data_IF_403781978992
#
_entry.id   IF_403781978992
#
_cell.length_a   1.000
_cell.length_b   1.000
_cell.length_c   1.000
_cell.angle_alpha   90.00
_cell.angle_beta   90.00
_cell.angle_gamma   90.00
#
_symmetry.space_group_name_H-M   'P 1'
#
loop_
_entity.id
_entity.type
_entity.pdbx_description
1 polymer ?
#
# COMPACT_ATOMS: atom_id res chain seq x y z
N UNK A 1 15.38 15.56 -6.87
CA UNK A 1 15.95 16.80 -8.03
C UNK A 1 16.34 15.98 -9.53
N UNK A 2 17.50 14.95 -9.35
CA UNK A 2 18.36 13.97 -10.17
C UNK A 2 17.43 13.00 -10.82
N UNK A 3 16.44 12.57 -10.00
CA UNK A 3 15.67 11.07 -10.46
C UNK A 3 14.04 11.40 -11.36
N UNK A 4 14.15 12.76 -10.24
CA UNK A 4 12.70 13.48 -11.29
C UNK A 4 13.17 13.74 -12.68
N UNK A 5 14.20 14.16 -12.86
CA UNK A 5 14.47 14.42 -14.14
C UNK A 5 15.05 13.43 -14.94
N UNK A 6 15.34 12.26 -14.71
CA UNK A 6 15.54 11.14 -15.40
C UNK A 6 14.22 10.60 -15.19
N UNK A 7 13.47 10.21 -14.73
CA UNK A 7 12.08 9.95 -14.73
C UNK A 7 11.27 10.68 -15.92
N UNK A 8 11.37 12.34 -16.05
CA UNK A 8 10.71 12.87 -17.03
C UNK A 8 11.23 12.28 -18.47
N UNK A 9 12.78 12.20 -17.88
CA UNK A 9 13.18 12.27 -19.89
C UNK A 9 13.21 10.66 -20.18
N UNK A 10 12.74 9.75 -19.25
CA UNK A 10 12.46 8.37 -19.29
C UNK A 10 10.68 7.99 -20.37
N UNK A 11 9.87 8.91 -19.30
CA UNK A 11 8.56 8.96 -20.04
C UNK A 11 8.46 9.66 -21.21
N UNK A 12 9.29 10.55 -21.70
CA UNK A 12 9.78 11.08 -22.91
C UNK A 12 9.81 10.26 -24.28
N UNK A 13 11.29 9.36 -23.94
CA UNK A 13 11.52 8.49 -24.42
C UNK A 13 10.34 7.25 -24.63
N UNK A 14 9.54 6.73 -23.83
CA UNK A 14 8.71 5.95 -23.50
C UNK A 14 7.44 6.14 -24.78
N UNK A 15 6.94 7.03 -24.08
CA UNK A 15 6.32 7.66 -25.26
C UNK A 15 6.36 8.48 -26.77
N UNK A 16 7.83 8.39 -27.30
CA UNK A 16 8.77 8.82 -28.32
C UNK A 16 8.63 7.17 -29.11
N UNK A 17 8.54 6.12 -28.43
CA UNK A 17 9.05 4.88 -29.07
C UNK A 17 8.24 4.19 -28.99
N UNK A 18 6.55 4.69 -28.40
CA UNK A 18 5.65 4.02 -28.16
C UNK A 18 4.56 3.76 -29.80
N UNK A 19 5.29 3.68 -30.80
CA UNK A 19 4.54 4.16 -32.31
C UNK A 19 4.22 5.26 -32.93
N UNK A 20 3.06 4.76 -33.59
CA UNK A 20 2.07 6.41 -33.99
C UNK A 20 1.33 7.66 -32.96
N UNK A 21 1.96 8.56 -32.95
CA UNK A 21 1.55 9.64 -32.12
C UNK A 21 0.10 9.61 -31.97
N UNK A 22 -0.69 9.49 -32.87
CA UNK A 22 -1.83 9.44 -33.21
C UNK A 22 -3.11 7.94 -32.86
N UNK A 23 -2.08 6.79 -32.56
CA UNK A 23 -2.36 5.52 -32.28
C UNK A 23 -1.39 4.97 -31.66
N UNK A 24 -0.92 5.40 -30.30
CA UNK A 24 0.36 4.80 -29.38
C UNK A 24 -0.21 3.61 -29.19
N UNK A 25 0.61 2.38 -28.83
CA UNK A 25 0.48 1.16 -28.40
C UNK A 25 0.99 1.13 -26.54
N UNK A 26 1.09 2.29 -26.46
CA UNK A 26 1.42 2.73 -24.91
C UNK A 26 1.52 3.94 -24.76
N UNK A 27 0.52 4.58 -24.02
CA UNK A 27 0.94 6.03 -23.26
C UNK A 27 1.28 6.25 -21.78
N UNK A 28 2.32 6.55 -21.60
CA UNK A 28 3.06 7.47 -20.43
C UNK A 28 2.71 8.92 -20.17
N UNK A 29 2.37 8.60 -18.68
CA UNK A 29 2.33 9.88 -18.39
C UNK A 29 3.12 10.38 -17.00
N UNK A 30 3.43 11.30 -16.56
CA UNK A 30 4.78 11.83 -15.48
C UNK A 30 3.64 11.65 -14.17
N UNK A 31 4.58 11.78 -12.94
CA UNK A 31 3.91 11.42 -12.34
C UNK A 31 4.48 11.18 -10.75
N UNK A 32 4.30 11.36 -9.72
CA UNK A 32 4.69 10.47 -7.96
C UNK A 32 3.83 9.76 -7.43
N UNK A 33 3.92 8.84 -6.82
CA UNK A 33 3.05 8.79 -5.77
C UNK A 33 3.67 9.75 -4.57
N UNK A 34 2.30 10.52 -3.74
CA UNK A 34 2.72 10.85 -2.41
C UNK A 34 2.13 10.09 -1.51
N UNK A 35 3.05 9.69 -0.36
CA UNK A 35 2.89 8.75 0.04
C UNK A 35 3.00 8.90 1.68
N UNK A 36 1.18 9.59 2.12
CA UNK A 36 1.40 10.29 3.43
C UNK A 36 0.75 9.27 4.11
N UNK A 37 1.78 8.53 5.07
CA UNK A 37 1.38 7.85 6.28
C UNK A 37 1.85 8.26 7.43
N UNK A 38 0.48 7.94 8.52
CA UNK A 38 0.92 8.00 9.95
C UNK A 38 0.59 7.02 10.76
N UNK A 39 0.84 6.86 11.94
CA UNK A 39 0.33 5.88 12.83
C UNK A 39 -0.70 6.55 13.33
N UNK A 40 -1.40 7.64 13.64
CA UNK A 40 -2.51 8.61 14.11
C UNK A 40 -3.28 8.50 13.14
N UNK A 41 -4.80 7.74 12.96
CA UNK A 41 -5.73 7.68 12.07
C UNK A 41 -6.14 9.48 11.97
N UNK A 42 -6.03 10.04 12.59
CA UNK A 42 -6.44 11.41 12.03
C UNK A 42 -5.41 12.42 11.59
N UNK A 43 -4.16 11.64 11.90
CA UNK A 43 -3.42 12.44 10.56
C UNK A 43 -2.71 11.49 9.47
N UNK A 44 -3.39 10.67 9.38
CA UNK A 44 -3.48 9.53 8.37
C UNK A 44 -3.98 10.41 7.06
N UNK A 45 -3.36 10.61 5.72
CA UNK A 45 -4.42 11.18 4.38
C UNK A 45 -3.77 10.01 3.55
N UNK A 46 -3.38 9.00 3.61
CA UNK A 46 -3.28 7.87 2.88
C UNK A 46 -2.34 8.37 1.55
N UNK A 47 -1.78 7.31 0.87
CA UNK A 47 -1.68 7.30 -0.48
C UNK A 47 -2.04 8.20 -1.74
N UNK A 48 -1.67 8.96 -2.35
CA UNK A 48 -2.02 9.85 -3.86
C UNK A 48 -1.25 9.46 -5.12
N UNK A 49 -1.47 9.44 -6.18
CA UNK A 49 -0.92 9.38 -7.47
C UNK A 49 -1.60 10.87 -8.09
N UNK A 50 -0.19 11.70 -8.10
CA UNK A 50 -0.26 12.69 -8.72
C UNK A 50 0.36 12.41 -9.92
N UNK A 51 -0.40 12.90 -10.96
CA UNK A 51 0.36 12.48 -12.34
C UNK A 51 -0.19 13.91 -13.56
N UNK A 52 0.59 14.14 -14.10
CA UNK A 52 0.44 15.44 -15.12
C UNK A 52 0.39 14.99 -16.47
N UNK A 53 -0.41 15.79 -17.49
CA UNK A 53 -1.12 15.95 -18.73
C UNK A 53 0.60 15.60 -19.32
N UNK A 54 1.33 16.84 -18.97
CA UNK A 54 2.64 16.92 -20.15
C UNK A 54 3.76 16.63 -19.68
N UNK A 55 4.89 16.79 -20.21
CA UNK A 55 6.21 16.95 -19.81
C UNK A 55 7.58 17.36 -20.22
N UNK A 56 7.20 18.63 -20.89
CA UNK A 56 7.42 19.70 -21.40
C UNK A 56 8.48 20.26 -19.98
N UNK A 57 9.31 21.02 -20.05
CA UNK A 57 9.84 21.70 -18.90
C UNK A 57 9.18 23.00 -18.07
N UNK A 58 8.79 23.63 -18.78
CA UNK A 58 7.89 25.00 -18.44
C UNK A 58 6.40 24.32 -17.82
N UNK A 59 6.02 22.78 -18.18
CA UNK A 59 4.74 22.49 -17.67
C UNK A 59 4.40 21.48 -16.84
N UNK A 60 5.41 21.04 -16.42
CA UNK A 60 5.79 20.09 -15.23
C UNK A 60 6.69 20.72 -13.91
N UNK A 61 6.30 20.40 -12.66
CA UNK A 61 7.26 21.11 -11.72
C UNK A 61 8.40 20.31 -11.47
N UNK A 62 9.53 21.35 -11.05
CA UNK A 62 11.12 21.29 -11.19
C UNK A 62 11.10 19.60 -10.69
N UNK A 63 10.58 19.70 -9.56
CA UNK A 63 11.04 18.40 -9.02
C UNK A 63 9.50 17.96 -8.29
N UNK A 64 9.37 16.89 -7.91
CA UNK A 64 8.30 16.35 -7.24
C UNK A 64 7.94 16.37 -5.54
N UNK A 65 7.03 16.30 -5.18
CA UNK A 65 6.57 17.05 -3.80
C UNK A 65 6.48 15.17 -2.50
N UNK A 66 7.07 16.11 -1.51
CA UNK A 66 7.34 14.78 -1.09
C UNK A 66 6.26 14.43 0.33
N UNK A 67 6.10 13.43 1.16
CA UNK A 67 5.19 13.52 2.55
C UNK A 67 6.51 13.58 3.13
N UNK A 68 6.28 13.47 4.67
CA UNK A 68 6.65 13.54 5.70
C UNK A 68 7.58 12.04 6.22
N UNK A 69 6.97 11.42 5.47
CA UNK A 69 7.29 10.27 5.15
C UNK A 69 8.88 9.83 5.08
N UNK A 70 9.59 11.04 3.91
CA UNK A 70 10.66 11.11 3.28
C UNK A 70 11.67 11.24 4.46
N UNK A 71 11.43 11.81 4.84
CA UNK A 71 12.39 12.28 6.13
C UNK A 71 13.06 11.33 6.96
N UNK A 72 12.48 10.45 6.60
CA UNK A 72 13.00 9.24 7.70
C UNK A 72 13.71 8.40 6.70
N UNK A 73 13.48 8.78 5.36
CA UNK A 73 14.33 8.30 4.71
C UNK A 73 15.90 8.63 4.69
N UNK A 74 16.15 9.52 5.85
CA UNK A 74 17.33 10.32 5.56
C UNK A 74 18.54 10.39 6.60
N UNK A 75 17.53 8.68 7.41
CA UNK A 75 18.68 8.08 8.08
C UNK A 75 18.83 6.82 7.56
N UNK A 76 20.23 6.84 6.92
CA UNK A 76 20.45 5.55 5.70
C UNK A 76 21.22 4.77 6.31
N UNK A 77 20.78 3.27 6.04
CA UNK A 77 21.03 1.95 6.28
C UNK A 77 22.61 2.03 6.55
N UNK A 78 23.68 1.58 7.45
CA UNK A 78 25.15 1.39 8.10
C UNK A 78 25.35 0.38 6.97
N UNK A 79 26.39 0.81 6.07
CA UNK A 79 26.85 0.41 4.96
C UNK A 79 27.32 -1.19 5.78
N UNK A 80 28.05 -1.41 6.83
CA UNK A 80 28.18 -3.05 7.74
C UNK A 80 26.67 -3.78 7.59
N UNK A 81 25.54 -3.19 7.48
CA UNK A 81 24.44 -3.98 7.41
C UNK A 81 24.09 -4.48 5.71
N UNK A 82 24.26 -3.23 4.98
CA UNK A 82 23.77 -3.44 3.82
C UNK A 82 24.93 -4.79 2.91
N UNK A 83 26.11 -4.30 2.97
CA UNK A 83 27.36 -5.65 2.67
C UNK A 83 26.62 -7.11 3.33
N UNK A 84 26.36 -7.12 4.59
CA UNK A 84 25.74 -8.31 4.98
C UNK A 84 24.61 -8.30 4.02
N UNK A 85 23.76 -7.40 4.27
CA UNK A 85 22.61 -8.82 3.58
C UNK A 85 22.50 -8.73 1.98
N UNK A 86 23.59 -7.96 1.02
CA UNK A 86 23.93 -8.00 -0.03
C UNK A 86 25.02 -9.87 0.04
N UNK A 87 25.06 -9.89 0.69
CA UNK A 87 26.30 -11.33 1.03
C UNK A 87 25.23 -12.48 1.25
N UNK A 88 24.12 -12.38 2.01
CA UNK A 88 23.19 -13.02 2.35
C UNK A 88 22.19 -13.62 1.63
N UNK A 89 21.87 -12.64 0.91
CA UNK A 89 20.66 -12.36 -0.35
C UNK A 89 21.43 -12.19 -1.80
N UNK A 90 23.02 -12.66 -2.10
CA UNK A 90 23.70 -12.33 -3.28
C UNK A 90 22.76 -12.10 -4.69
N UNK A 91 21.41 -12.78 -4.97
CA UNK A 91 20.80 -12.49 -6.07
C UNK A 91 19.79 -11.43 -6.01
N UNK A 92 19.88 -10.73 -5.14
CA UNK A 92 19.29 -9.36 -4.69
C UNK A 92 20.36 -8.33 -4.27
N UNK A 93 21.53 -8.64 -4.33
CA UNK A 93 22.56 -7.14 -4.61
C UNK A 93 22.35 -5.98 -5.17
N UNK A 94 21.89 -5.78 -5.99
CA UNK A 94 21.51 -4.67 -6.64
C UNK A 94 20.56 -4.03 -6.19
N UNK A 95 19.46 -4.23 -5.75
CA UNK A 95 18.32 -4.06 -5.08
C UNK A 95 19.14 -3.25 -3.52
N UNK A 96 19.54 -3.94 -2.94
CA UNK A 96 20.13 -3.47 -1.65
C UNK A 96 21.74 -2.11 -1.94
N UNK A 97 22.20 -2.20 -2.98
CA UNK A 97 23.10 -1.12 -3.68
C UNK A 97 21.83 -0.05 -4.10
N UNK A 98 21.00 -0.31 -4.52
CA UNK A 98 20.08 0.49 -5.04
C UNK A 98 19.22 1.64 -4.22
N UNK A 99 18.72 0.74 -2.72
CA UNK A 99 18.46 1.07 -1.91
C UNK A 99 19.11 2.20 -1.20
N UNK A 100 20.42 1.79 -0.79
CA UNK A 100 21.53 2.78 -0.24
C UNK A 100 21.78 3.42 -1.22
N UNK A 101 22.00 4.12 -2.00
CA UNK A 101 22.04 4.77 -2.92
C UNK A 101 20.64 6.01 -3.16
N UNK A 102 19.62 5.40 -3.06
CA UNK A 102 18.48 6.17 -3.09
C UNK A 102 18.59 6.94 -1.43
N UNK A 103 18.76 6.38 -0.50
CA UNK A 103 18.91 6.71 1.00
C UNK A 103 19.84 7.87 1.27
N UNK A 104 21.03 7.61 0.52
CA UNK A 104 22.33 8.19 0.67
C UNK A 104 22.01 9.81 -0.12
N UNK A 105 21.03 9.80 -1.70
CA UNK A 105 20.74 10.63 -2.04
C UNK A 105 19.71 11.61 -1.38
N UNK A 106 18.90 10.98 -0.71
CA UNK A 106 17.63 12.13 0.34
C UNK A 106 18.51 12.43 0.95
N UNK A 107 19.32 11.88 1.94
CA UNK A 107 20.22 12.08 2.88
C UNK A 107 21.03 13.87 2.71
N UNK A 108 21.54 13.76 1.70
CA UNK A 108 21.95 14.89 0.89
C UNK A 108 21.67 15.74 0.45
N UNK A 109 20.23 15.53 0.44
CA UNK A 109 19.03 16.62 -0.54
C UNK A 109 18.79 17.51 0.26
N UNK A 110 18.82 18.86 0.54
CA UNK A 110 18.33 19.74 1.83
C UNK A 110 17.08 19.93 1.60
N UNK A 111 16.72 19.96 2.45
CA UNK A 111 15.06 20.60 3.22
C UNK A 111 14.84 22.04 2.44
N UNK A 112 13.65 21.67 1.38
CA UNK A 112 13.24 22.90 1.06
C UNK A 112 12.80 24.66 2.07
N UNK A 113 13.41 25.61 2.33
CA UNK A 113 12.79 26.58 3.13
C UNK A 113 11.17 26.40 2.93
N UNK A 114 10.53 26.03 4.15
CA UNK A 114 9.19 26.23 4.60
C UNK A 114 8.45 27.71 4.30
N UNK A 115 7.37 27.95 4.12
CA UNK A 115 6.62 29.26 3.51
C UNK A 115 6.94 30.22 2.33
N UNK A 116 8.09 29.50 1.45
CA UNK A 116 8.22 29.81 0.34
C UNK A 116 7.14 29.76 -0.90
N UNK A 117 6.70 30.51 -1.49
CA UNK A 117 6.40 30.18 -3.25
C UNK A 117 7.23 28.84 -3.65
N UNK A 118 6.42 27.52 -4.57
CA UNK A 118 7.22 26.54 -4.70
C UNK A 118 7.82 26.70 -6.00
N UNK A 119 7.77 27.73 -6.67
CA UNK A 119 8.03 28.01 -8.08
C UNK A 119 9.77 28.79 -7.05
N UNK A 120 9.93 29.87 -6.52
CA UNK A 120 11.09 30.19 -5.58
C UNK A 120 11.77 29.52 -5.13
N UNK A 121 11.46 28.08 -4.83
CA UNK A 121 12.47 27.64 -4.02
C UNK A 121 13.53 26.57 -5.23
N UNK A 122 14.63 26.38 -4.77
CA UNK A 122 15.73 25.58 -5.51
C UNK A 122 15.10 23.98 -6.24
N UNK A 123 15.59 24.47 -7.25
CA UNK A 123 14.93 22.57 -7.67
C UNK A 123 15.55 21.85 -7.23
N UNK A 124 17.05 21.87 -6.90
CA UNK A 124 17.53 20.96 -5.91
C UNK A 124 17.41 20.51 -4.45
N UNK A 125 16.11 20.95 -3.61
CA UNK A 125 15.34 20.73 -2.61
C UNK A 125 14.76 19.55 -2.42
N UNK A 126 14.27 19.10 -1.43
CA UNK A 126 13.31 18.38 -0.76
C UNK A 126 12.03 19.13 -0.43
N UNK A 127 10.97 18.84 -0.98
CA UNK A 127 9.86 19.96 -0.99
C UNK A 127 9.06 18.72 -0.25
N UNK A 128 8.02 18.94 0.82
CA UNK A 128 7.26 18.28 1.41
C UNK A 128 5.86 18.93 1.90
N UNK A 129 5.27 18.37 1.32
CA UNK A 129 4.03 18.69 1.91
C UNK A 129 3.16 17.60 3.26
N UNK A 130 3.10 18.20 4.80
CA UNK A 130 2.87 17.60 5.39
C UNK A 130 1.01 16.78 5.44
N UNK A 131 -0.24 17.01 4.22
CA UNK A 131 -1.20 16.82 4.70
C UNK A 131 -1.66 17.84 2.96
N UNK A 132 -2.96 17.02 2.74
CA UNK A 132 -3.74 17.38 1.02
C UNK A 132 -3.88 18.42 0.80
N UNK A 133 -3.97 19.54 2.36
CA UNK A 133 -4.21 20.91 1.99
C UNK A 133 -2.64 22.09 1.29
N UNK A 134 -2.12 21.55 1.68
CA UNK A 134 -0.26 21.52 1.64
C UNK A 134 -0.10 21.26 0.43
N UNK A 135 -0.45 19.98 -0.18
CA UNK A 135 0.06 19.55 -0.90
C UNK A 135 -0.48 20.63 -2.74
N UNK A 136 -2.32 20.45 -2.09
CA UNK A 136 -2.54 20.98 -3.50
C UNK A 136 -2.61 22.36 -3.24
N UNK A 137 -2.15 23.32 -2.34
CA UNK A 137 -1.52 24.55 -2.11
C UNK A 137 -0.41 24.66 -3.55
N UNK A 138 0.47 23.64 -2.94
CA UNK A 138 1.84 23.92 -3.84
C UNK A 138 1.31 23.35 -5.61
N UNK A 139 0.30 22.78 -5.29
CA UNK A 139 0.37 22.39 -6.94
C UNK A 139 -0.21 23.59 -7.81
N UNK A 140 -1.27 24.55 -6.96
CA UNK A 140 -2.02 25.50 -7.26
C UNK A 140 -0.70 26.37 -8.01
N UNK A 141 0.21 26.77 -6.54
CA UNK A 141 1.73 27.53 -7.09
C UNK A 141 1.96 27.27 -8.39
N UNK A 142 2.22 26.22 -8.47
CA UNK A 142 2.52 25.20 -10.09
C UNK A 142 2.07 25.77 -11.40
N UNK A 143 0.66 25.93 -11.31
CA UNK A 143 -0.49 26.07 -11.92
C UNK A 143 -0.17 25.16 -13.17
N UNK A 144 -0.03 23.58 -13.05
CA UNK A 144 -0.04 23.15 -13.89
C UNK A 144 -1.20 22.20 -13.88
N UNK A 145 -1.83 21.26 -15.15
CA UNK A 145 -2.79 20.41 -15.19
C UNK A 145 -2.22 19.04 -14.42
N UNK A 146 -2.87 19.18 -13.13
CA UNK A 146 -2.86 17.49 -12.71
C UNK A 146 -4.02 16.81 -12.14
N UNK A 147 -3.90 15.30 -12.09
CA UNK A 147 -4.65 14.81 -11.53
C UNK A 147 -4.22 14.14 -10.18
N UNK A 148 -5.52 14.17 -8.93
CA UNK A 148 -4.64 13.48 -7.69
C UNK A 148 -5.62 12.02 -7.30
N UNK A 149 -4.99 11.55 -7.42
CA UNK A 149 -5.93 9.58 -7.28
C UNK A 149 -5.50 9.34 -5.72
N UNK A 150 -6.15 9.34 -4.85
CA UNK A 150 -6.47 8.51 -3.78
C UNK A 150 -6.27 6.70 -4.36
N UNK A 151 -5.12 6.05 -3.35
CA UNK A 151 -4.47 4.94 -3.92
C UNK A 151 -4.33 4.28 -2.81
N UNK A 152 -4.61 2.72 -2.63
CA UNK A 152 -4.37 2.18 -1.53
C UNK A 152 -5.24 2.45 0.03
N UNK A 153 -5.77 2.74 -0.03
CA UNK A 153 -6.28 3.89 1.36
C UNK A 153 -6.80 2.87 2.31
N UNK A 154 -7.34 1.92 1.48
CA UNK A 154 -8.41 1.00 2.39
C UNK A 154 -7.56 -0.20 3.03
N UNK A 155 -6.32 -0.25 2.86
CA UNK A 155 -5.45 -1.25 2.83
C UNK A 155 -4.62 -1.76 4.22
N UNK A 156 -4.99 -2.17 5.54
CA UNK A 156 -4.51 -1.61 6.76
C UNK A 156 -3.10 -1.89 6.75
N UNK A 157 -2.04 -2.49 6.02
CA UNK A 157 -0.87 -2.42 6.36
C UNK A 157 -0.17 -1.09 6.25
N UNK A 158 -0.55 0.19 5.74
CA UNK A 158 -0.21 1.12 5.39
C UNK A 158 -0.94 1.62 6.06
N UNK A 159 -2.44 1.88 6.66
CA UNK A 159 -3.56 2.35 7.16
C UNK A 159 -3.82 2.06 8.30
N UNK A 160 -3.71 2.84 9.46
CA UNK A 160 -3.99 2.46 11.15
C UNK A 160 -5.53 2.61 11.10
N UNK A 161 -5.75 1.80 11.95
CA UNK A 161 -7.56 1.14 12.38
C UNK A 161 -7.92 2.67 12.84
N UNK A 162 -9.12 3.03 12.26
CA UNK A 162 -9.71 3.87 12.53
C UNK A 162 -9.29 5.11 11.49
N UNK A 163 -8.68 4.92 10.57
CA UNK A 163 -8.86 6.01 9.49
C UNK A 163 -9.95 6.27 8.78
N UNK A 164 -10.46 7.35 8.50
CA UNK A 164 -11.81 7.81 7.67
C UNK A 164 -11.49 8.33 6.54
N UNK A 165 -12.32 8.49 5.67
CA UNK A 165 -12.27 9.76 4.62
C UNK A 165 -12.73 11.15 5.47
N UNK A 166 -13.75 11.06 6.04
CA UNK A 166 -14.25 12.09 6.26
C UNK A 166 -13.59 13.40 6.69
N UNK A 167 -12.94 13.42 7.46
CA UNK A 167 -11.44 14.45 7.43
C UNK A 167 -10.84 14.94 6.24
N UNK A 168 -11.36 14.12 5.29
CA UNK A 168 -10.65 14.36 4.07
C UNK A 168 -11.74 15.09 2.97
N UNK A 169 -13.00 15.04 3.09
CA UNK A 169 -14.15 15.76 2.61
C UNK A 169 -14.21 17.09 3.38
N UNK A 170 -13.19 18.23 3.22
CA UNK A 170 -13.66 19.77 3.43
C UNK A 170 -12.97 20.86 2.41
N UNK A 171 -13.17 22.00 2.22
CA UNK A 171 -12.65 22.36 1.53
C UNK A 171 -11.55 22.70 1.46
N UNK A 172 -10.35 22.32 2.39
CA UNK A 172 -9.08 22.76 2.26
C UNK A 172 -8.22 21.39 2.07
N UNK A 173 -8.99 20.32 2.34
CA UNK A 173 -8.25 19.02 2.34
C UNK A 173 -8.75 18.07 0.70
N UNK A 174 -9.84 18.68 0.01
CA UNK A 174 -10.65 17.96 -1.17
C UNK A 174 -10.38 18.82 -2.16
N UNK A 175 -9.92 19.36 -3.08
CA UNK A 175 -9.38 19.74 -4.47
C UNK A 175 -10.42 18.64 -5.78
N UNK A 176 -12.37 19.15 -5.82
CA UNK A 176 -12.71 18.48 -6.35
C UNK A 176 -12.21 18.35 -8.32
N UNK A 177 -11.40 19.79 -8.08
CA UNK A 177 -10.80 19.93 -9.93
C UNK A 177 -10.06 18.88 -9.98
N UNK A 178 -9.04 18.17 -8.76
CA UNK A 178 -8.17 17.31 -9.11
C UNK A 178 -8.69 15.59 -8.76
N UNK A 179 -9.29 15.74 -7.82
CA UNK A 179 -9.51 14.58 -7.18
C UNK A 179 -10.67 13.61 -7.93
N UNK A 180 -10.68 13.62 -9.62
CA UNK A 180 -11.73 13.23 -10.42
C UNK A 180 -11.96 12.27 -10.55
N UNK A 181 -11.01 11.39 -10.24
CA UNK A 181 -10.46 9.53 -9.96
C UNK A 181 -10.11 9.40 -8.46
N UNK A 182 -10.15 7.48 -8.37
CA UNK A 182 -10.45 7.22 -7.16
C UNK A 182 -9.96 5.87 -7.66
N UNK A 183 -8.96 4.90 -7.31
CA UNK A 183 -8.38 3.63 -7.47
C UNK A 183 -9.09 2.64 -6.52
N UNK A 184 -10.01 1.85 -7.37
CA UNK A 184 -10.85 0.53 -6.02
C UNK A 184 -9.79 -0.58 -6.51
N UNK A 185 -9.16 -1.20 -7.12
CA UNK A 185 -8.27 -2.04 -6.92
C UNK A 185 -6.97 -1.88 -7.72
N UNK A 186 -6.21 -2.69 -6.89
CA UNK A 186 -4.38 -2.55 -7.58
C UNK A 186 -4.15 -3.96 -7.31
N UNK A 187 -2.87 -4.23 -7.64
CA UNK A 187 -1.72 -5.42 -6.77
C UNK A 187 -2.10 -5.86 -5.44
N UNK A 188 -2.69 -4.41 -4.70
CA UNK A 188 -2.85 -4.75 -3.25
C UNK A 188 -4.34 -5.40 -2.73
N UNK A 189 -5.50 -5.76 -3.76
CA UNK A 189 -6.57 -6.29 -3.47
C UNK A 189 -7.66 -5.40 -3.98
N UNK A 190 -8.90 -5.89 -3.82
CA UNK A 190 -9.66 -5.20 -4.55
C UNK A 190 -10.73 -4.39 -2.80
N UNK A 191 -9.94 -3.23 -2.65
CA UNK A 191 -11.28 -2.15 -1.92
C UNK A 191 -12.20 -2.20 -1.52
N UNK A 192 -13.11 -2.45 -3.02
CA UNK A 192 -14.50 -2.20 -2.86
C UNK A 192 -15.46 -3.53 -2.63
N UNK A 193 -14.60 -4.57 -2.49
CA UNK A 193 -15.61 -6.07 -2.61
C UNK A 193 -15.90 -6.28 -0.75
N UNK A 194 -17.28 -5.89 -0.42
CA UNK A 194 -17.65 -6.18 0.60
C UNK A 194 -18.23 -7.93 0.42
N UNK A 195 -16.96 -8.62 1.05
CA UNK A 195 -17.74 -9.99 1.81
C UNK A 195 -18.37 -10.63 3.25
N UNK A 196 -19.06 -11.57 2.97
CA UNK A 196 -19.43 -11.67 4.51
C UNK A 196 -18.40 -12.43 5.53
N UNK A 197 -17.08 -13.07 4.72
CA UNK A 197 -15.91 -13.91 5.27
C UNK A 197 -14.77 -12.42 5.65
N UNK A 198 -14.04 -12.27 6.90
CA UNK A 198 -12.70 -11.47 7.12
C UNK A 198 -12.16 -12.51 7.42
N UNK A 199 -10.69 -12.27 7.60
CA UNK A 199 -9.83 -12.56 8.85
C UNK A 199 -10.45 -12.13 10.24
N UNK A 200 -10.80 -11.30 10.62
CA UNK A 200 -11.33 -11.11 11.86
C UNK A 200 -12.66 -10.39 11.81
N UNK A 201 -13.65 -10.41 12.56
CA UNK A 201 -14.60 -9.44 12.75
C UNK A 201 -15.02 -8.93 14.00
N UNK A 202 -15.81 -8.21 13.92
CA UNK A 202 -15.93 -7.13 15.48
C UNK A 202 -17.73 -7.82 15.68
N UNK A 203 -17.94 -7.87 17.02
CA UNK A 203 -18.75 -8.45 17.51
C UNK A 203 -20.04 -6.89 17.97
N UNK A 204 -21.26 -6.69 18.43
CA UNK A 204 -22.03 -6.15 18.77
C UNK A 204 -21.67 -5.32 19.53
N UNK A 205 -20.57 -5.60 21.14
CA UNK A 205 -19.92 -5.00 21.83
C UNK A 205 -18.69 -4.27 21.72
N UNK A 206 -17.80 -4.44 20.02
CA UNK A 206 -16.91 -3.51 19.60
C UNK A 206 -15.79 -5.15 19.93
N UNK A 207 -15.89 -5.98 20.54
CA UNK A 207 -14.95 -7.13 20.21
C UNK A 207 -14.48 -7.72 19.21
N UNK A 208 -13.32 -8.13 19.31
CA UNK A 208 -13.03 -8.84 18.08
C UNK A 208 -13.15 -10.37 17.96
N UNK A 209 -13.53 -10.96 17.00
CA UNK A 209 -13.29 -12.25 17.04
C UNK A 209 -13.19 -13.02 15.88
N UNK A 210 -12.55 -14.38 16.04
CA UNK A 210 -12.40 -14.94 14.50
C UNK A 210 -13.81 -15.95 13.92
N UNK A 211 -13.96 -15.21 12.74
CA UNK A 211 -14.92 -15.51 12.10
C UNK A 211 -15.14 -16.90 11.48
N UNK A 212 -16.15 -17.84 11.25
CA UNK A 212 -15.91 -19.19 10.83
C UNK A 212 -15.74 -19.10 9.57
N UNK A 213 -14.82 -20.49 8.76
CA UNK A 213 -14.86 -20.37 7.52
C UNK A 213 -15.82 -20.36 6.51
N UNK A 214 -15.25 -20.10 5.45
CA UNK A 214 -16.64 -20.41 4.00
C UNK A 214 -16.18 -21.16 3.41
N UNK A 215 -16.92 -21.55 2.19
CA UNK A 215 -16.50 -22.51 1.56
C UNK A 215 -15.29 -22.76 0.32
N UNK A 216 -14.91 -20.80 0.55
CA UNK A 216 -13.99 -20.86 -0.25
C UNK A 216 -12.92 -19.95 0.77
N UNK A 217 -13.02 -19.81 1.76
CA UNK A 217 -12.05 -18.64 2.37
C UNK A 217 -11.83 -19.64 4.04
N UNK A 218 -10.47 -19.52 4.46
CA UNK A 218 -10.32 -20.05 5.74
C UNK A 218 -9.18 -18.76 6.75
N UNK A 219 -9.81 -18.10 7.50
CA UNK A 219 -9.61 -17.46 8.75
C UNK A 219 -8.16 -17.88 9.12
N UNK A 220 -7.13 -17.02 9.27
CA UNK A 220 -5.90 -17.84 9.72
C UNK A 220 -6.07 -17.83 11.21
N UNK A 221 -7.17 -17.05 11.91
CA UNK A 221 -7.07 -17.42 13.33
C UNK A 221 -7.39 -18.94 13.31
N UNK A 222 -8.61 -19.18 12.48
CA UNK A 222 -8.87 -20.56 12.91
C UNK A 222 -8.45 -21.69 12.38
N UNK A 223 -6.94 -21.00 11.43
CA UNK A 223 -5.59 -22.27 11.18
C UNK A 223 -5.03 -22.47 12.92
N UNK A 224 -4.64 -21.09 13.07
CA UNK A 224 -4.41 -21.59 14.45
C UNK A 224 -5.18 -22.30 15.45
N UNK A 225 -6.34 -22.20 15.25
CA UNK A 225 -6.91 -23.01 16.19
C UNK A 225 -6.92 -24.59 16.08
N UNK A 226 -6.68 -24.71 14.86
CA UNK A 226 -6.82 -26.54 13.84
C UNK A 226 -5.17 -27.23 14.28
N UNK A 227 -4.23 -25.75 14.34
CA UNK A 227 -2.79 -26.44 14.48
C UNK A 227 -2.78 -26.71 15.59
N UNK A 228 -3.31 -26.22 17.08
CA UNK A 228 -3.03 -26.20 18.67
C UNK A 228 -4.17 -27.40 19.05
N UNK A 229 -5.01 -27.81 17.61
CA UNK A 229 -6.10 -28.65 17.94
C UNK A 229 -5.47 -30.20 17.81
N UNK A 230 -4.85 -30.28 16.24
CA UNK A 230 -4.25 -31.50 16.24
C UNK A 230 -2.43 -31.74 17.54
N UNK A 231 -2.48 -30.56 17.30
CA UNK A 231 -1.00 -31.12 18.41
C UNK A 231 -1.49 -31.44 19.71
N UNK A 232 -2.70 -31.02 20.17
CA UNK A 232 -3.41 -31.04 21.70
C UNK A 232 -3.92 -32.85 21.66
N UNK A 233 -4.30 -33.23 20.54
CA UNK A 233 -4.91 -34.41 20.25
C UNK A 233 -3.98 -35.34 19.83
N UNK A 234 -2.38 -35.13 19.39
CA UNK A 234 -1.28 -36.15 19.33
C UNK A 234 -0.74 -36.21 20.48
N UNK A 235 -0.75 -35.03 21.51
CA UNK A 235 -0.17 -35.27 22.87
C UNK A 235 -1.55 -36.36 23.57
N UNK A 236 -2.45 -36.69 22.91
CA UNK A 236 -3.63 -37.65 23.93
C UNK A 236 -4.04 -36.74 25.32
N UNK A 237 -4.30 -35.52 25.02
CA UNK A 237 -5.06 -35.01 26.27
C UNK A 237 -6.67 -34.84 25.95
N UNK A 238 -7.18 -35.04 26.89
CA UNK A 238 -8.74 -34.96 26.52
C UNK A 238 -9.39 -33.93 25.99
N UNK A 239 -10.69 -34.53 24.89
CA UNK A 239 -11.30 -33.55 24.06
C UNK A 239 -11.61 -32.11 24.69
N UNK A 240 -11.96 -31.84 25.85
CA UNK A 240 -12.57 -30.56 25.75
C UNK A 240 -11.72 -29.43 26.45
N UNK A 241 -10.43 -30.04 26.84
CA UNK A 241 -9.10 -29.40 26.80
C UNK A 241 -8.39 -28.99 25.34
N UNK A 242 -8.73 -30.26 24.47
CA UNK A 242 -8.18 -29.57 23.30
C UNK A 242 -8.93 -28.58 22.82
N UNK A 243 -10.29 -28.72 23.06
CA UNK A 243 -11.53 -27.92 22.31
C UNK A 243 -11.59 -26.34 23.12
N UNK A 244 -11.46 -26.08 24.52
CA UNK A 244 -10.85 -25.09 24.78
C UNK A 244 -9.31 -24.56 24.38
N UNK A 245 -8.36 -25.08 24.68
CA UNK A 245 -7.65 -24.55 23.78
C UNK A 245 -7.45 -24.25 22.42
N UNK A 246 -7.94 -24.96 21.52
CA UNK A 246 -8.45 -24.53 19.99
C UNK A 246 -9.07 -22.93 20.06
N UNK A 247 -10.22 -22.86 20.64
CA UNK A 247 -10.48 -21.56 21.15
C UNK A 247 -9.45 -20.64 21.79
N UNK A 248 -9.17 -20.85 22.01
CA UNK A 248 -7.97 -20.00 23.30
C UNK A 248 -7.08 -19.27 21.69
N UNK A 249 -6.52 -20.60 21.56
CA UNK A 249 -5.44 -20.07 19.92
C UNK A 249 -6.13 -19.11 18.92
N UNK A 250 -7.37 -19.48 18.80
CA UNK A 250 -7.97 -18.32 17.70
C UNK A 250 -8.76 -17.12 18.00
N UNK A 251 -8.73 -16.81 19.55
CA UNK A 251 -8.84 -15.49 20.05
C UNK A 251 -7.22 -15.21 20.26
N UNK A 252 -6.52 -15.32 20.57
CA UNK A 252 -4.95 -15.06 20.92
C UNK A 252 -4.55 -14.29 19.50
N UNK A 253 -4.96 -15.17 18.68
CA UNK A 253 -4.61 -14.81 17.26
C UNK A 253 -4.96 -13.95 16.96
N UNK A 254 -6.33 -13.23 16.96
CA UNK A 254 -6.94 -12.48 16.54
C UNK A 254 -6.90 -11.19 17.42
N UNK A 255 -6.14 -11.36 18.81
CA UNK A 255 -6.00 -10.01 19.89
C UNK A 255 -4.90 -9.96 19.60
N UNK A 256 -3.60 -10.85 18.82
CA UNK A 256 -1.93 -10.24 18.49
C UNK A 256 -2.56 -9.63 16.85
N UNK A 257 -3.32 -9.59 16.07
CA UNK A 257 -3.91 -8.95 14.93
C UNK A 257 -2.18 -9.48 13.66
N UNK A 258 -1.88 -8.60 13.60
CA UNK A 258 -0.99 -8.95 12.49
C UNK A 258 0.37 -9.79 12.98
N UNK A 259 0.72 -9.83 14.45
CA UNK A 259 1.47 -10.97 15.15
C UNK A 259 1.02 -12.14 15.07
N UNK A 260 -0.20 -12.44 15.00
CA UNK A 260 -1.21 -13.58 14.91
C UNK A 260 -0.60 -14.86 15.05
N UNK A 261 0.32 -15.24 13.71
CA UNK A 261 1.08 -16.31 13.59
C UNK A 261 1.62 -16.42 14.55
N UNK A 262 2.14 -15.10 15.29
CA UNK A 262 3.69 -16.11 16.53
C UNK A 262 2.97 -16.56 17.90
N UNK A 263 1.43 -15.90 18.15
CA UNK A 263 0.75 -16.59 19.00
C UNK A 263 0.74 -18.45 19.23
N UNK A 264 1.62 -19.11 18.03
CA UNK A 264 1.41 -20.20 17.83
C UNK A 264 2.68 -20.75 18.47
N UNK A 265 3.42 -21.76 19.13
CA UNK A 265 4.25 -21.97 19.48
C UNK A 265 5.00 -22.94 18.19
N UNK A 266 5.90 -23.16 17.97
CA UNK A 266 6.54 -23.87 16.86
C UNK A 266 6.29 -23.88 15.51
N UNK A 267 5.23 -22.83 15.38
CA UNK A 267 4.38 -22.68 13.79
C UNK A 267 5.42 -22.86 12.70
N UNK A 268 5.25 -22.94 11.41
CA UNK A 268 6.28 -22.86 10.16
C UNK A 268 5.51 -22.11 9.34
N UNK A 269 6.05 -21.98 8.37
CA UNK A 269 5.26 -21.12 6.79
C UNK A 269 4.22 -21.63 6.42
N UNK A 270 4.55 -23.20 6.13
CA UNK A 270 3.68 -23.81 5.23
C UNK A 270 2.20 -23.89 6.29
N UNK A 271 2.27 -23.83 7.55
CA UNK A 271 0.48 -24.25 8.26
C UNK A 271 0.09 -22.92 7.78
N UNK A 272 0.67 -21.61 6.97
CA UNK A 272 -0.53 -20.73 7.25
C UNK A 272 -0.51 -20.57 5.44
N UNK A 273 -0.18 -21.37 4.37
CA UNK A 273 -0.15 -21.20 3.22
C UNK A 273 -1.51 -21.07 2.52
N UNK A 274 -2.72 -21.96 3.18
CA UNK A 274 -3.96 -21.90 2.96
C UNK A 274 -4.86 -20.37 3.48
N UNK A 275 -4.37 -20.21 4.29
CA UNK A 275 -5.39 -19.71 5.23
C UNK A 275 -5.45 -17.84 5.01
N UNK A 276 -6.44 -17.04 5.33
CA UNK A 276 -6.15 -15.79 4.88
C UNK A 276 -6.57 -15.34 3.41
N UNK A 277 -7.12 -16.63 2.68
CA UNK A 277 -7.07 -16.51 0.84
C UNK A 277 -8.05 -17.30 0.06
N UNK A 278 -8.41 -16.56 -1.08
CA UNK A 278 -9.56 -17.31 -1.49
C UNK A 278 -9.30 -17.63 -2.93
N UNK A 279 -8.74 -18.73 -3.56
CA UNK A 279 -8.07 -19.42 -4.29
C UNK A 279 -8.45 -18.88 -6.15
N UNK A 280 -10.02 -18.33 -5.64
CA UNK A 280 -10.89 -18.25 -7.05
C UNK A 280 -11.46 -16.80 -7.00
N UNK A 281 -10.82 -15.71 -6.23
CA UNK A 281 -11.76 -14.67 -5.99
C UNK A 281 -10.40 -13.76 -5.88
N UNK A 282 -10.47 -11.97 -6.38
CA UNK A 282 -9.84 -11.25 -5.56
C UNK A 282 -10.09 -11.42 -3.43
N UNK A 283 -8.63 -11.16 -3.43
CA UNK A 283 -8.37 -10.81 -1.99
C UNK A 283 -9.15 -9.73 -1.59
N UNK A 284 -9.67 -9.24 -0.55
CA UNK A 284 -9.63 -8.05 -0.31
C UNK A 284 -8.31 -7.88 0.78
N UNK A 285 -7.88 -6.27 0.88
CA UNK A 285 -6.60 -5.87 0.90
C UNK A 285 -6.56 -6.20 2.49
N UNK A 286 -5.52 -6.66 2.92
CA UNK A 286 -5.00 -6.72 4.37
C UNK A 286 -5.73 -6.25 5.52
N UNK A 287 -6.40 -6.39 6.76
CA UNK A 287 -6.37 -5.64 7.62
C UNK A 287 -7.80 -4.48 7.29
N UNK A 288 -8.42 -4.95 6.40
CA UNK A 288 -9.28 -3.90 5.44
C UNK A 288 -10.15 -2.48 6.16
N UNK A 289 -10.08 -1.67 5.72
CA UNK A 289 -10.44 -0.50 6.51
C UNK A 289 -12.00 -0.09 5.73
N UNK A 290 -12.79 -0.05 5.91
CA UNK A 290 -14.30 0.26 4.88
C UNK A 290 -14.80 2.01 4.82
N UNK A 291 -14.31 2.43 6.31
CA UNK A 291 -14.30 4.13 6.15
C UNK A 291 -13.01 4.86 5.26
N UNK A 292 -12.23 3.80 4.83
CA UNK A 292 -11.01 4.18 3.65
C UNK A 292 -11.48 3.83 2.22
N UNK A 293 -12.97 3.41 2.06
CA UNK A 293 -12.92 2.76 0.41
C UNK A 293 -13.73 3.94 -0.19
N UNK A 294 -13.59 4.05 -1.80
CA UNK A 294 -14.69 4.60 -2.38
C UNK A 294 -16.09 4.58 -1.70
N UNK A 295 -16.88 3.60 -1.75
CA UNK A 295 -18.04 3.79 -1.48
C UNK A 295 -18.52 4.31 0.23
N UNK A 296 -17.32 4.29 0.87
CA UNK A 296 -17.68 5.18 2.00
C UNK A 296 -17.20 6.86 1.67
N UNK A 297 -16.26 7.28 1.14
CA UNK A 297 -15.89 8.52 0.59
C UNK A 297 -17.50 9.29 -0.43
N UNK A 298 -17.93 8.21 -1.16
CA UNK A 298 -19.20 8.66 -1.94
C UNK A 298 -20.40 8.56 -1.15
N UNK A 299 -20.86 8.02 0.14
CA UNK A 299 -22.01 7.99 0.94
C UNK A 299 -21.64 9.31 1.91
N UNK A 300 -20.61 9.70 2.38
CA UNK A 300 -20.66 10.84 3.04
C UNK A 300 -20.27 12.30 2.77
N UNK A 301 -20.79 13.24 3.36
CA UNK A 301 -21.41 14.59 2.72
C UNK A 301 -20.66 15.88 4.15
N UNK A 302 -20.04 16.96 3.82
CA UNK A 302 -19.82 17.75 4.68
C UNK A 302 -21.26 18.86 4.48
N UNK A 303 -21.49 19.20 5.93
CA UNK A 303 -22.99 20.27 5.35
C UNK A 303 -22.16 21.16 6.31
N UNK A 304 -21.02 21.92 6.10
CA UNK A 304 -20.38 23.16 7.11
C UNK A 304 -20.72 24.18 5.95
N UNK A 305 -21.26 24.30 5.30
CA UNK A 305 -22.18 25.14 4.41
C UNK A 305 -23.60 24.45 3.97
N UNK A 306 -24.80 24.55 4.54
CA UNK A 306 -25.64 23.54 4.17
C UNK A 306 -26.40 23.80 2.76
N UNK A 307 -26.12 25.59 2.47
CA UNK A 307 -26.37 25.92 0.71
C UNK A 307 -25.47 25.35 -0.03
N UNK A 308 -24.32 24.77 0.55
CA UNK A 308 -23.49 24.70 -0.65
C UNK A 308 -22.93 23.38 -0.04
N UNK A 309 -23.26 21.77 0.19
CA UNK A 309 -22.75 20.71 0.59
C UNK A 309 -21.69 20.63 -0.06
N UNK A 310 -21.11 19.84 0.04
CA UNK A 310 -19.90 19.03 -0.40
C UNK A 310 -19.27 18.08 -0.36
N UNK A 311 -19.85 17.07 -1.31
CA UNK A 311 -19.22 15.46 -1.74
C UNK A 311 -18.41 15.37 -2.34
N UNK A 312 -17.37 14.09 -2.11
CA UNK A 312 -16.59 13.85 -3.37
C UNK A 312 -17.70 12.94 -4.67
N UNK A 313 -16.57 13.09 -5.91
CA UNK A 313 -17.69 13.00 -7.04
C UNK A 313 -16.08 12.52 -8.15
N UNK A 314 -16.46 11.12 -7.98
CA UNK A 314 -14.64 10.95 -8.52
C UNK A 314 -15.46 9.93 -9.70
N UNK A 315 -14.50 9.30 -10.70
CA UNK A 315 -14.89 8.06 -11.34
C UNK A 315 -13.78 7.48 -11.06
N UNK A 316 -13.92 6.04 -11.01
CA UNK A 316 -13.12 4.93 -10.50
C UNK A 316 -12.10 4.18 -11.49
N UNK A 317 -11.12 4.22 -11.37
CA UNK A 317 -9.94 3.63 -11.91
C UNK A 317 -9.36 2.01 -11.32
N UNK A 318 -8.51 1.44 -11.87
CA UNK A 318 -8.09 -0.02 -11.92
C UNK A 318 -7.06 0.05 -12.02
N UNK A 319 -6.40 -0.24 -11.20
CA UNK A 319 -4.76 -0.05 -11.52
C UNK A 319 -3.64 -1.70 -10.87
N UNK A 320 -2.60 -1.65 -11.43
CA UNK A 320 -1.44 -2.75 -10.60
C UNK A 320 -0.63 -2.40 -9.40
N UNK A 321 -0.68 -1.51 -9.54
CA UNK A 321 0.48 -0.57 -8.34
C UNK A 321 2.11 -1.16 -8.46
N UNK A 322 2.03 -1.32 -9.88
CA UNK A 322 3.15 -2.33 -10.44
C UNK A 322 4.48 -1.46 -9.91
N UNK A 323 5.36 -2.18 -9.08
CA UNK A 323 6.70 -1.54 -8.55
C UNK A 323 8.01 -1.76 -9.93
N UNK A 324 7.63 -2.33 -10.55
CA UNK A 324 8.75 -2.54 -11.57
C UNK A 324 8.85 -2.03 -12.71
N UNK A 325 8.18 -1.12 -12.95
CA UNK A 325 8.01 -0.27 -13.95
C UNK A 325 7.52 -1.25 -15.66
N UNK A 326 6.87 -2.37 -15.47
CA UNK A 326 6.76 -3.12 -16.31
C UNK A 326 4.79 -2.92 -16.70
N UNK A 327 4.40 -1.92 -17.62
CA UNK A 327 3.29 -1.92 -18.38
C UNK A 327 2.60 -2.84 -18.14
N UNK A 328 0.91 -3.00 -17.96
CA UNK A 328 0.17 -4.00 -18.17
C UNK A 328 0.72 -5.60 -17.37
N UNK A 329 1.20 -5.67 -16.05
CA UNK A 329 1.69 -6.95 -15.29
C UNK A 329 0.73 -7.08 -14.44
N UNK A 330 -0.11 -6.35 -14.02
CA UNK A 330 -0.54 -6.36 -13.04
C UNK A 330 -1.84 -7.45 -12.84
N UNK A 331 -2.79 -6.79 -12.57
CA UNK A 331 -3.90 -6.95 -12.53
C UNK A 331 -4.78 -8.46 -13.40
N UNK A 332 -4.28 -9.14 -13.98
CA UNK A 332 -4.97 -10.03 -15.36
C UNK A 332 -5.50 -11.09 -15.29
N UNK A 333 -5.99 -11.11 -15.85
CA UNK A 333 -6.99 -12.67 -16.03
C UNK A 333 -6.08 -13.75 -16.25
N UNK A 334 -5.13 -13.83 -17.38
CA UNK A 334 -4.45 -14.27 -17.88
C UNK A 334 -2.77 -14.37 -16.61
N UNK A 335 -2.71 -14.96 -15.73
CA UNK A 335 -1.32 -15.66 -15.02
C UNK A 335 -2.18 -14.67 -14.16
N UNK A 336 -3.10 -14.96 -13.66
CA UNK A 336 -3.52 -14.13 -12.55
C UNK A 336 -2.77 -13.78 -11.18
N UNK A 337 -2.69 -15.21 -10.92
CA UNK A 337 -2.04 -15.72 -10.11
C UNK A 337 -0.28 -15.24 -9.87
N UNK A 338 0.37 -15.20 -10.33
CA UNK A 338 1.79 -14.74 -10.96
C UNK A 338 1.83 -13.07 -11.51
N UNK A 339 0.88 -12.36 -11.81
CA UNK A 339 1.04 -10.97 -12.47
C UNK A 339 0.31 -10.35 -10.92
N UNK A 340 -0.09 -10.96 -10.11
CA UNK A 340 -0.84 -10.11 -8.67
C UNK A 340 -0.12 -10.00 -7.68
N UNK A 341 0.09 -9.25 -6.75
CA UNK A 341 0.62 -9.12 -5.08
C UNK A 341 -0.47 -9.90 -4.42
N UNK A 342 -2.14 -9.73 -4.85
CA UNK A 342 -3.15 -9.84 -3.91
C UNK A 342 -3.42 -11.67 -3.44
N UNK A 343 -2.52 -12.96 -4.04
CA UNK A 343 -2.41 -14.04 -3.88
C UNK A 343 -1.55 -14.39 -3.28
N UNK A 344 -1.07 -13.58 -2.51
CA UNK A 344 0.27 -13.96 -1.60
C UNK A 344 1.43 -14.95 -2.36
N UNK A 345 2.07 -15.45 -1.40
CA UNK A 345 3.64 -16.33 -2.42
C UNK A 345 3.31 -17.17 -2.82
N UNK A 346 3.50 -17.35 -3.94
CA UNK A 346 3.24 -18.41 -4.97
C UNK A 346 4.15 -19.93 -5.17
N UNK A 347 5.31 -19.41 -3.98
CA UNK A 347 6.16 -20.45 -3.60
C UNK A 347 6.45 -20.84 -2.14
N UNK A 348 6.66 -21.70 -1.42
CA UNK A 348 7.13 -21.99 -0.11
C UNK A 348 8.71 -20.86 0.26
N UNK A 349 9.34 -21.29 -0.83
CA UNK A 349 10.89 -20.50 -0.68
C UNK A 349 10.09 -18.83 -0.56
N UNK A 350 9.81 -18.59 -1.44
CA UNK A 350 9.63 -17.04 -1.11
C UNK A 350 8.48 -16.47 -0.05
N UNK A 351 7.34 -17.50 0.63
CA UNK A 351 6.79 -17.20 1.66
C UNK A 351 7.91 -17.14 2.79
N UNK A 352 8.80 -17.96 3.02
CA UNK A 352 9.79 -18.63 4.37
C UNK A 352 10.90 -17.04 3.60
N UNK A 353 11.02 -16.33 3.13
CA UNK A 353 11.81 -14.96 2.71
C UNK A 353 11.11 -14.25 3.24
N UNK A 354 9.51 -13.74 2.97
CA UNK A 354 8.97 -12.91 3.29
C UNK A 354 8.26 -13.50 4.67
N UNK A 355 8.38 -14.05 5.48
CA UNK A 355 7.91 -14.08 6.94
C UNK A 355 9.17 -13.57 7.69
N UNK A 356 10.53 -14.37 7.17
CA UNK A 356 11.78 -13.88 8.02
C UNK A 356 11.43 -14.92 9.51
N UNK A 357 12.76 -14.41 10.08
CA UNK A 357 12.99 -15.08 11.42
C UNK A 357 12.29 -14.16 12.67
N UNK A 358 11.18 -14.73 12.82
CA UNK A 358 10.21 -13.81 13.73
C UNK A 358 9.34 -12.36 13.15
N UNK A 359 9.55 -12.01 11.95
CA UNK A 359 8.51 -11.31 11.14
C UNK A 359 7.05 -11.78 10.92
N UNK A 360 5.88 -10.91 11.15
CA UNK A 360 4.70 -11.43 10.69
C UNK A 360 4.26 -12.30 8.88
N UNK A 361 3.77 -12.92 8.93
CA UNK A 361 3.64 -13.40 7.16
C UNK A 361 2.80 -12.33 6.16
N UNK A 362 3.93 -11.95 5.62
CA UNK A 362 3.64 -10.31 4.96
C UNK A 362 2.53 -10.86 4.10
N UNK A 363 1.48 -9.81 4.16
CA UNK A 363 0.20 -10.41 3.93
C UNK A 363 0.68 -10.38 1.88
N UNK A 364 -0.58 -10.78 1.58
CA UNK A 364 -0.68 -10.99 0.03
C UNK A 364 -0.50 -10.22 -0.99
N UNK A 365 -0.51 -8.74 -0.75
CA UNK A 365 -0.26 -7.96 -1.34
C UNK A 365 0.65 -7.24 -1.48
N UNK A 366 2.02 -8.15 -0.81
CA UNK A 366 3.38 -7.60 -1.17
C UNK A 366 3.65 -7.93 -2.47
N UNK A 367 4.47 -7.51 -3.37
CA UNK A 367 4.95 -7.57 -4.40
C UNK A 367 5.98 -8.80 -4.33
N UNK A 368 5.57 -9.97 -5.13
CA UNK A 368 5.87 -11.14 -5.05
C UNK A 368 7.31 -11.47 -6.46
N UNK A 369 8.16 -10.49 -6.13
CA UNK A 369 8.75 -10.03 -7.39
C UNK A 369 10.30 -11.23 -7.01
N UNK A 370 11.07 -11.65 -7.81
CA UNK A 370 11.96 -12.62 -7.66
C UNK A 370 13.34 -12.16 -6.87
N UNK A 371 12.97 -10.90 -6.50
CA UNK A 371 14.32 -10.36 -5.40
C UNK A 371 13.69 -9.16 -4.41
N UNK A 372 12.32 -9.43 -4.50
CA UNK A 372 12.40 -7.82 -3.54
C UNK A 372 11.44 -8.06 -2.49
N UNK A 373 11.68 -7.42 -1.42
CA UNK A 373 10.81 -6.74 -0.89
C UNK A 373 10.95 -4.88 -1.53
N UNK A 374 9.42 -4.78 -2.07
CA UNK A 374 9.15 -3.58 -2.96
C UNK A 374 9.02 -3.12 -2.29
N UNK A 375 9.72 -2.20 -1.28
CA UNK A 375 9.34 -1.15 -0.22
C UNK A 375 9.86 0.46 -1.49
N UNK A 376 9.92 0.49 -2.46
CA UNK A 376 9.87 1.35 -3.13
C UNK A 376 9.65 2.31 -4.04
N UNK A 377 8.27 2.98 -3.80
CA UNK A 377 7.72 3.66 -4.72
C UNK A 377 8.96 4.76 -4.80
N UNK A 378 9.44 4.99 -5.73
CA UNK A 378 10.32 6.08 -6.21
C UNK A 378 9.45 7.27 -7.36
#
# INVERSE_FOLDING_TARGET
PRRWAETRESIRECNRISGDPQNPDLVSFLGWEWSQVNTDPAKHYGHKNVIFLDTEDDKVPARAIASPREQLARAPMGRGAQLMMSLMDFENREFYWGIQQYYDEVAATPICEKGKDTRELSPDCLEIADDPRELFAKLDQWGYDSIVIPHGNSWGMNTPAGTSFDKQLNRAQHDPDRQILFEVYSGHGNSEEYRSWRGSAVDESGGLYCPEPSDNYLPCCWQAGKIIRQRCDEAGIDDAECERREIEARHNFVDAGNSGHLTVPGQQVTDWLNCGTCPDCFNEPMDHRPMATAQYALAITDFEKPEEPLNFRFGMIGSSDNHRSKGGTGYKEVKRKLMTEAFGAPTERLARRQMGDGLEPIPRSVPLDDGGVGLVNL
#
